data_IF_690768430641
#
_entry.id   IF_690768430641
#
_cell.length_a   1.000
_cell.length_b   1.000
_cell.length_c   1.000
_cell.angle_alpha   90.00
_cell.angle_beta   90.00
_cell.angle_gamma   90.00
#
_symmetry.space_group_name_H-M   'P 1'
#
loop_
_entity.id
_entity.type
_entity.pdbx_description
1 polymer ?
#
# COMPACT_ATOMS: atom_id res chain seq x y z
N UNK A 1 1.95 5.36 8.35
CA UNK A 1 0.27 5.61 8.19
C UNK A 1 -0.46 5.28 9.30
N UNK A 2 -0.08 4.37 9.72
CA UNK A 2 -1.45 3.68 10.98
C UNK A 2 -1.21 4.92 12.44
N UNK A 3 0.17 5.09 12.84
CA UNK A 3 0.47 6.08 13.69
C UNK A 3 -0.03 7.37 13.55
N UNK A 4 0.42 8.22 12.19
CA UNK A 4 -1.01 9.42 11.37
C UNK A 4 -1.96 9.30 11.53
N UNK A 5 -2.78 8.34 11.40
CA UNK A 5 -4.22 8.07 11.36
C UNK A 5 -4.80 7.60 12.81
N UNK A 6 -4.35 7.39 13.92
CA UNK A 6 -4.64 6.41 14.59
C UNK A 6 -6.03 7.22 15.38
N UNK A 7 -6.09 8.25 15.68
CA UNK A 7 -7.47 9.17 16.00
C UNK A 7 -8.48 9.26 15.57
N UNK A 8 -8.32 8.60 14.49
CA UNK A 8 -9.32 9.33 12.89
C UNK A 8 -9.94 7.99 12.71
N UNK A 9 -9.50 7.04 12.90
CA UNK A 9 -10.22 5.50 12.61
C UNK A 9 -9.82 5.43 10.87
N UNK A 10 -9.31 4.48 10.53
CA UNK A 10 -9.46 4.13 9.19
C UNK A 10 -8.87 2.47 9.20
N UNK A 11 -9.73 1.74 7.97
CA UNK A 11 -9.73 0.34 7.61
C UNK A 11 -8.96 -0.07 7.03
N UNK A 12 -7.77 -0.70 7.77
CA UNK A 12 -6.44 -0.84 7.10
C UNK A 12 -6.51 -2.77 6.86
N UNK A 13 -6.81 -3.00 5.60
CA UNK A 13 -6.01 -3.97 5.45
C UNK A 13 -4.47 -4.23 4.46
N UNK A 14 -3.53 -5.40 4.87
CA UNK A 14 -2.82 -4.90 4.58
C UNK A 14 -1.93 -6.63 3.80
N UNK A 15 -1.73 -6.61 2.62
CA UNK A 15 -1.72 -7.79 1.72
C UNK A 15 -0.27 -8.22 1.46
N UNK A 16 0.79 -9.07 2.26
CA UNK A 16 2.30 -8.82 2.01
C UNK A 16 2.69 -9.83 1.64
N UNK A 17 2.21 -10.93 0.82
CA UNK A 17 2.65 -11.67 -0.43
C UNK A 17 3.33 -11.59 -1.24
N UNK A 18 3.39 -10.14 -1.29
CA UNK A 18 4.26 -9.66 -2.99
C UNK A 18 3.60 -10.05 -4.29
N UNK A 19 2.80 -10.84 -4.08
CA UNK A 19 2.29 -11.64 -5.64
C UNK A 19 0.97 -10.32 -5.79
N UNK A 20 1.01 -10.27 -7.04
CA UNK A 20 -0.49 -9.65 -7.54
C UNK A 20 -1.75 -10.82 -7.57
N UNK A 21 -1.29 -11.84 -7.84
CA UNK A 21 -2.82 -12.75 -7.28
C UNK A 21 -3.22 -12.75 -6.39
N UNK A 22 -2.56 -12.96 -5.42
CA UNK A 22 -2.66 -12.52 -3.62
C UNK A 22 -3.93 -11.42 -3.18
N UNK A 23 -3.03 -10.39 -3.83
CA UNK A 23 -3.58 -9.04 -3.81
C UNK A 23 -4.74 -8.50 -4.41
N UNK A 24 -5.14 -9.27 -5.91
CA UNK A 24 -6.50 -9.51 -6.56
C UNK A 24 -7.44 -10.14 -5.54
N UNK A 25 -7.33 -11.46 -5.25
CA UNK A 25 -8.13 -12.22 -4.68
C UNK A 25 -8.07 -11.09 -3.46
N UNK A 26 -7.56 -10.58 -2.86
CA UNK A 26 -7.56 -9.81 -1.46
C UNK A 26 -8.77 -8.42 -1.92
N UNK A 27 -8.45 -7.87 -3.40
CA UNK A 27 -9.13 -6.68 -3.55
C UNK A 27 -10.83 -7.37 -4.07
N UNK A 28 -10.93 -8.16 -4.65
CA UNK A 28 -12.16 -9.21 -4.95
C UNK A 28 -13.11 -9.16 -3.59
N UNK A 29 -12.22 -9.90 -2.35
CA UNK A 29 -13.42 -10.60 -1.17
C UNK A 29 -14.33 -9.33 -0.90
N UNK A 30 -13.99 -7.60 -1.27
CA UNK A 30 -14.73 -7.15 -0.73
C UNK A 30 -16.06 -6.80 -1.77
N UNK A 31 -17.36 -6.45 -0.90
CA UNK A 31 -18.73 -5.84 -1.51
C UNK A 31 -18.76 -4.74 -2.04
N UNK A 32 -19.53 -4.73 -2.93
CA UNK A 32 -20.05 -3.29 -3.97
C UNK A 32 -19.73 -2.06 -2.73
N UNK A 33 -20.79 -2.33 -1.63
CA UNK A 33 -21.01 -1.55 -1.00
C UNK A 33 -19.77 -1.65 0.35
N UNK A 34 -18.61 -1.96 0.15
CA UNK A 34 -17.34 -1.97 1.10
C UNK A 34 -16.09 -1.72 0.06
N UNK A 35 -16.24 -1.51 -0.91
CA UNK A 35 -14.93 -1.61 -2.29
C UNK A 35 -13.94 -0.51 -1.40
N UNK A 36 -13.27 -0.70 -1.51
CA UNK A 36 -11.59 -0.13 -1.15
C UNK A 36 -11.46 1.36 -1.79
N UNK A 37 -11.56 2.23 -1.17
CA UNK A 37 -11.26 3.43 -1.50
C UNK A 37 -9.41 3.89 -1.88
N UNK A 38 -9.00 2.87 -1.27
CA UNK A 38 -7.68 3.69 -1.55
C UNK A 38 -6.95 1.93 -1.82
N UNK A 39 -6.00 1.76 -3.08
CA UNK A 39 -5.13 1.00 -2.96
C UNK A 39 -3.42 1.00 -2.95
N UNK A 40 -3.25 1.03 -1.88
CA UNK A 40 -1.55 1.45 -1.84
C UNK A 40 -0.45 0.59 -2.02
N UNK A 41 0.52 0.50 -3.22
CA UNK A 41 1.32 -0.57 -3.44
C UNK A 41 2.61 0.28 -3.27
N UNK A 42 3.43 -0.84 -2.24
CA UNK A 42 5.14 -0.06 -1.92
C UNK A 42 5.82 -1.04 -2.28
N UNK A 43 6.42 -0.79 -3.67
CA UNK A 43 7.44 -1.90 -4.36
C UNK A 43 8.26 -1.04 -4.98
N UNK A 44 8.88 -1.54 -6.31
CA UNK A 44 10.08 -0.74 -6.75
C UNK A 44 9.23 -0.86 -8.26
N UNK A 45 9.51 0.29 -9.04
CA UNK A 45 9.45 0.37 -10.23
C UNK A 45 10.19 0.87 -10.96
N UNK A 46 9.96 0.46 -12.11
CA UNK A 46 10.93 0.37 -13.54
C UNK A 46 10.13 0.81 -14.81
N UNK A 47 10.95 1.61 -15.51
CA UNK A 47 10.59 2.16 -16.84
C UNK A 47 11.01 1.88 -18.00
N UNK A 48 11.77 0.87 -18.11
CA UNK A 48 12.25 0.62 -19.55
C UNK A 48 12.83 -0.95 -18.97
N UNK A 49 12.24 -1.95 -19.82
CA UNK A 49 11.92 -1.55 -21.33
C UNK A 49 10.45 -0.59 -21.29
N UNK A 50 9.71 -0.96 -20.65
CA UNK A 50 8.44 -0.60 -20.30
C UNK A 50 7.84 -0.58 -18.76
N UNK A 51 7.01 0.53 -18.72
CA UNK A 51 6.62 0.91 -17.33
C UNK A 51 6.10 -0.39 -16.46
N UNK A 52 7.07 -0.69 -15.30
CA UNK A 52 5.76 -1.85 -14.58
C UNK A 52 6.14 -1.14 -13.26
N UNK A 53 5.89 -2.33 -12.15
CA UNK A 53 5.72 -2.80 -11.09
C UNK A 53 6.58 -3.66 -10.84
N UNK A 54 7.39 -4.04 -9.91
CA UNK A 54 8.62 -5.11 -9.43
C UNK A 54 8.01 -5.50 -8.09
N UNK A 55 7.12 -7.07 -8.39
CA UNK A 55 6.19 -8.22 -7.47
C UNK A 55 6.86 -9.15 -7.45
N UNK A 56 6.65 -10.10 -6.50
CA UNK A 56 7.33 -11.48 -6.46
C UNK A 56 6.31 -12.33 -6.96
N UNK A 57 6.75 -13.79 -7.42
CA UNK A 57 5.80 -14.86 -7.38
C UNK A 57 5.42 -15.60 -5.95
N UNK A 58 5.03 -16.42 -5.91
CA UNK A 58 5.15 -17.25 -4.85
C UNK A 58 6.31 -17.93 -3.92
N UNK A 59 7.63 -17.97 -4.70
CA UNK A 59 8.32 -18.12 -4.49
C UNK A 59 9.44 -17.10 -3.70
N UNK A 60 9.27 -15.68 -3.73
CA UNK A 60 9.65 -14.66 -3.81
C UNK A 60 10.82 -14.41 -5.32
N UNK A 61 10.55 -14.76 -6.17
CA UNK A 61 11.35 -14.77 -7.87
C UNK A 61 10.44 -13.33 -7.89
N UNK A 62 11.36 -12.57 -8.66
CA UNK A 62 11.21 -11.41 -9.08
C UNK A 62 10.19 -11.32 -10.76
N UNK A 63 8.89 -10.38 -10.15
CA UNK A 63 8.38 -11.20 -11.95
C UNK A 63 7.61 -9.30 -11.84
N UNK A 64 7.71 -9.08 -12.77
CA UNK A 64 7.07 -7.66 -13.54
C UNK A 64 5.66 -7.83 -13.43
N UNK A 65 5.00 -6.33 -13.30
CA UNK A 65 3.58 -5.95 -13.31
C UNK A 65 2.72 -5.02 -14.22
N UNK A 66 3.19 -4.98 -15.20
CA UNK A 66 2.76 -3.71 -16.43
C UNK A 66 1.12 -3.02 -16.14
N UNK A 67 0.56 -2.03 -16.60
CA UNK A 67 -0.26 -1.45 -16.31
C UNK A 67 -1.60 -2.58 -16.70
N UNK A 68 -1.46 -3.31 -18.17
CA UNK A 68 -2.53 -4.07 -18.26
C UNK A 68 -2.57 -5.63 -17.64
N UNK A 69 -1.76 -5.89 -17.06
CA UNK A 69 -1.76 -7.18 -15.88
C UNK A 69 -2.38 -6.73 -14.62
N UNK A 70 -2.23 -5.53 -14.01
CA UNK A 70 -2.88 -4.79 -13.25
C UNK A 70 -4.33 -4.11 -13.28
N UNK A 71 -4.54 -3.99 -13.99
CA UNK A 71 -5.97 -3.47 -14.36
C UNK A 71 -7.00 -5.07 -14.86
N UNK A 72 -5.47 -5.73 -15.58
CA UNK A 72 -6.86 -6.98 -15.73
C UNK A 72 -7.11 -8.43 -14.42
N UNK A 73 -5.97 -8.00 -13.40
CA UNK A 73 -5.99 -8.82 -12.01
C UNK A 73 -7.18 -7.88 -11.17
N UNK A 74 -7.05 -7.09 -11.22
CA UNK A 74 -7.80 -6.09 -10.47
C UNK A 74 -9.48 -5.91 -10.78
N UNK A 75 -9.43 -6.29 -12.31
CA UNK A 75 -10.73 -6.29 -13.06
C UNK A 75 -12.04 -5.25 -12.33
N UNK A 76 -13.30 -5.85 -12.18
CA UNK A 76 -14.58 -4.97 -11.31
C UNK A 76 -13.89 -4.24 -10.31
N UNK A 77 -12.40 -4.26 -9.50
CA UNK A 77 -12.55 -4.09 -7.91
C UNK A 77 -11.20 -2.88 -7.77
N UNK A 78 -11.53 -2.16 -9.14
CA UNK A 78 -10.86 -1.18 -9.27
C UNK A 78 -11.00 -0.10 -7.71
N UNK A 79 -9.58 0.62 -7.35
CA UNK A 79 -9.81 1.76 -6.29
C UNK A 79 -10.62 2.67 -6.50
N UNK A 80 -10.72 4.06 -5.86
CA UNK A 80 -10.70 5.30 -6.09
C UNK A 80 -9.72 5.63 -6.88
N UNK A 81 -8.78 5.56 -5.53
CA UNK A 81 -7.16 5.69 -5.90
C UNK A 81 -6.26 4.76 -6.00
N UNK A 82 -5.45 4.67 -6.84
CA UNK A 82 -4.04 3.98 -6.59
C UNK A 82 -2.95 4.35 -6.45
N UNK A 83 -2.57 4.35 -5.44
CA UNK A 83 -1.00 4.89 -4.40
C UNK A 83 -0.03 4.06 -5.06
N UNK A 84 0.90 4.19 -5.93
CA UNK A 84 2.13 3.65 -7.01
C UNK A 84 3.15 4.24 -5.95
N UNK A 85 3.13 3.52 -4.66
CA UNK A 85 4.43 3.69 -3.80
C UNK A 85 6.00 3.29 -4.66
N UNK A 86 6.23 3.31 -5.59
CA UNK A 86 7.39 3.23 -6.47
C UNK A 86 8.03 3.61 -7.54
N UNK A 87 9.11 4.12 -7.21
CA UNK A 87 10.06 5.28 -8.17
C UNK A 87 9.28 5.37 -9.49
N UNK A 88 9.62 6.54 -10.27
CA UNK A 88 9.48 6.88 -11.59
C UNK A 88 7.76 6.15 -12.08
N UNK A 89 7.10 6.08 -11.51
CA UNK A 89 5.75 5.40 -11.69
C UNK A 89 4.65 6.32 -12.40
N UNK A 90 5.40 8.20 -12.09
CA UNK A 90 4.75 8.73 -12.72
C UNK A 90 5.52 9.92 -13.46
N UNK A 91 6.50 9.24 -14.31
CA UNK A 91 7.76 9.78 -15.68
C UNK A 91 6.63 10.19 -16.40
N UNK A 92 7.48 10.64 -17.67
CA UNK A 92 6.41 10.85 -19.21
C UNK A 92 6.58 9.42 -19.62
N UNK A 93 5.44 9.18 -19.92
CA UNK A 93 4.91 7.81 -20.74
C UNK A 93 4.98 6.25 -19.81
N UNK A 94 4.29 7.01 -18.21
CA UNK A 94 4.71 6.52 -16.68
C UNK A 94 3.01 5.21 -16.84
N UNK A 95 3.51 3.83 -15.47
CA UNK A 95 2.40 3.03 -15.70
C UNK A 95 1.24 3.92 -15.16
N UNK A 96 1.80 5.43 -14.31
CA UNK A 96 0.07 6.25 -13.56
C UNK A 96 -0.90 6.13 -14.89
N UNK A 97 0.11 6.99 -16.19
CA UNK A 97 -0.96 7.55 -17.27
C UNK A 97 -1.66 6.11 -18.21
N UNK A 98 -0.95 5.07 -18.03
CA UNK A 98 -1.45 4.25 -18.68
C UNK A 98 -2.50 3.46 -17.69
N UNK A 99 -2.16 3.58 -16.44
CA UNK A 99 -3.89 2.80 -15.74
C UNK A 99 -4.98 3.78 -15.73
N UNK A 100 -4.73 5.35 -15.77
CA UNK A 100 -5.54 6.02 -16.42
C UNK A 100 -6.34 6.01 -17.64
N UNK A 101 -5.63 5.35 -18.74
CA UNK A 101 -6.02 4.95 -19.69
C UNK A 101 -6.74 3.41 -19.82
N UNK A 102 -6.41 2.81 -18.96
CA UNK A 102 -7.46 1.35 -18.56
C UNK A 102 -8.45 2.14 -17.77
N UNK A 103 -9.03 3.35 -17.39
CA UNK A 103 -10.17 3.67 -16.56
C UNK A 103 -9.86 3.75 -15.20
N UNK A 104 -9.00 3.40 -14.57
CA UNK A 104 -8.57 3.89 -12.97
C UNK A 104 -9.44 5.50 -13.19
N UNK A 105 -10.17 5.80 -11.61
CA UNK A 105 -10.46 7.20 -11.49
C UNK A 105 -9.01 7.97 -11.64
N UNK A 106 -8.23 7.37 -10.02
CA UNK A 106 -6.99 8.41 -9.90
C UNK A 106 -6.14 7.43 -9.83
N UNK A 107 -4.98 8.03 -10.32
CA UNK A 107 -3.32 7.60 -9.92
C UNK A 107 -2.54 8.27 -9.03
N UNK A 108 -1.96 8.23 -7.92
CA UNK A 108 -0.41 8.77 -7.23
C UNK A 108 0.80 8.10 -8.16
N UNK A 109 1.32 9.19 -8.16
CA UNK A 109 2.95 8.29 -8.44
C UNK A 109 4.07 9.44 -8.50
N UNK A 110 4.96 8.48 -8.47
CA UNK A 110 6.53 8.79 -8.56
C UNK A 110 7.30 10.13 -9.75
N UNK A 111 7.20 10.67 -10.12
CA UNK A 111 8.24 11.56 -10.99
C UNK A 111 9.36 11.01 -11.29
N UNK A 112 10.19 10.34 -10.32
CA UNK A 112 11.47 10.59 -9.80
C UNK A 112 11.88 9.34 -9.26
N UNK A 113 12.77 8.96 -8.53
CA UNK A 113 13.58 8.35 -7.50
C UNK A 113 13.20 8.80 -5.89
N UNK A 114 12.41 8.51 -5.36
CA UNK A 114 12.02 8.85 -3.84
C UNK A 114 13.25 8.40 -3.07
N UNK A 115 13.41 9.40 -1.76
CA UNK A 115 14.12 8.40 -0.23
C UNK A 115 12.49 7.73 0.04
N UNK A 116 12.63 6.83 0.91
CA UNK A 116 11.54 6.12 1.70
C UNK A 116 11.09 6.87 2.65
N UNK A 117 12.28 7.64 3.78
CA UNK A 117 11.63 8.47 4.80
C UNK A 117 10.48 9.89 4.25
N UNK A 118 11.02 10.46 3.11
CA UNK A 118 10.02 11.29 2.21
C UNK A 118 8.66 10.87 1.52
N UNK A 119 8.66 10.08 1.11
CA UNK A 119 7.66 9.01 0.45
C UNK A 119 6.89 8.04 1.85
N UNK A 120 7.31 8.03 3.00
CA UNK A 120 6.25 7.63 4.26
C UNK A 120 5.92 8.93 5.01
N UNK A 121 6.79 9.71 5.00
CA UNK A 121 6.43 11.34 5.39
C UNK A 121 5.28 11.92 4.60
N UNK A 122 5.23 11.65 3.28
CA UNK A 122 4.11 12.43 2.01
C UNK A 122 2.94 11.37 2.34
N UNK A 123 3.07 9.79 2.47
CA UNK A 123 1.79 8.86 2.60
C UNK A 123 1.49 9.36 3.89
N UNK A 124 1.82 9.69 5.28
CA UNK A 124 1.56 9.74 6.23
C UNK A 124 -0.12 11.09 6.30
N UNK A 125 1.02 12.10 5.71
CA UNK A 125 0.07 13.65 5.41
C UNK A 125 -0.98 13.70 4.96
N UNK A 126 -0.70 12.92 3.82
CA UNK A 126 -1.82 12.38 2.46
C UNK A 126 -3.03 11.61 3.68
N UNK A 127 -2.95 10.02 4.11
CA UNK A 127 -3.84 9.51 4.41
C UNK A 127 -4.31 10.12 5.70
N UNK A 128 -3.64 11.22 6.45
CA UNK A 128 -4.15 11.67 7.54
C UNK A 128 -5.22 12.82 7.13
N UNK A 129 -4.60 13.60 5.85
CA UNK A 129 -6.03 14.31 5.13
C UNK A 129 -7.11 13.72 4.75
N UNK A 130 -6.96 12.65 4.12
CA UNK A 130 -8.28 11.69 3.24
C UNK A 130 -8.98 11.19 4.26
N UNK A 131 -8.45 10.64 5.48
CA UNK A 131 -9.54 10.07 7.07
C UNK A 131 -9.91 11.57 7.16
N UNK A 132 -9.93 12.66 6.61
CA UNK A 132 -10.53 14.25 7.52
C UNK A 132 -11.69 14.59 6.11
N UNK A 133 -11.50 13.40 5.29
CA UNK A 133 -12.55 13.44 4.52
C UNK A 133 -11.63 15.00 3.31
N UNK A 134 -10.55 15.32 3.65
CA UNK A 134 -10.12 16.18 1.92
C UNK A 134 -10.16 15.99 1.35
N UNK A 135 -10.39 17.01 0.48
CA UNK A 135 -10.88 16.75 -1.49
C UNK A 135 -8.96 16.25 -2.07
N UNK A 136 -9.01 15.01 -2.85
CA UNK A 136 -8.13 14.09 -3.04
C UNK A 136 -6.62 15.13 -3.44
N UNK A 137 -7.39 16.41 -4.39
CA UNK A 137 -6.31 17.17 -5.00
C UNK A 137 -5.62 17.94 -4.23
N UNK A 138 -6.30 18.59 -3.29
CA UNK A 138 -5.70 19.52 -1.76
C UNK A 138 -5.14 18.48 -1.06
N UNK A 139 -5.76 17.09 -0.74
CA UNK A 139 -4.62 16.17 0.35
C UNK A 139 -3.14 16.00 -0.27
N UNK A 140 -3.36 15.81 -1.68
CA UNK A 140 -1.76 15.47 -2.37
C UNK A 140 -0.75 16.89 -2.23
N UNK A 141 -1.83 18.11 -2.41
CA UNK A 141 -1.12 19.68 -2.07
C UNK A 141 -0.46 19.86 -1.26
N UNK A 142 -1.23 19.62 -0.54
CA UNK A 142 -0.76 19.69 1.13
C UNK A 142 -0.11 18.92 1.38
N UNK A 143 -0.13 17.63 1.69
CA UNK A 143 0.91 16.50 1.67
C UNK A 143 2.56 16.90 0.89
N UNK A 144 2.51 17.47 -0.34
CA UNK A 144 3.75 17.86 -0.66
C UNK A 144 4.31 19.40 -0.14
N UNK A 145 3.39 19.98 0.42
CA UNK A 145 3.88 21.53 1.49
C UNK A 145 4.27 21.10 2.64
N UNK A 146 3.66 20.19 3.29
CA UNK A 146 4.15 19.32 4.76
C UNK A 146 6.01 19.31 4.45
N UNK A 147 6.19 18.42 3.35
CA UNK A 147 7.37 17.46 2.93
C UNK A 147 8.39 19.14 2.78
N UNK A 148 7.98 19.98 1.83
CA UNK A 148 8.69 21.64 1.69
C UNK A 148 9.06 22.31 3.09
N UNK A 149 7.94 22.47 3.46
CA UNK A 149 7.98 23.38 4.79
C UNK A 149 7.65 22.20 6.07
N UNK A 150 8.43 21.52 6.59
CA UNK A 150 8.22 20.44 7.87
C UNK A 150 8.25 21.74 9.63
N UNK A 151 6.77 21.87 9.29
CA UNK A 151 6.36 22.50 10.63
C UNK A 151 6.92 21.78 11.77
N UNK A 152 7.81 21.91 12.82
CA UNK A 152 8.60 21.51 13.97
C UNK A 152 7.73 20.16 14.64
N UNK A 153 6.71 19.14 14.09
CA UNK A 153 5.91 18.67 14.59
C UNK A 153 5.82 17.55 13.78
N UNK A 154 6.91 16.28 13.81
CA UNK A 154 6.99 15.28 13.20
C UNK A 154 5.62 14.37 14.13
N UNK A 155 4.84 14.14 13.30
CA UNK A 155 3.96 12.31 14.43
C UNK A 155 4.93 11.79 13.78
N UNK A 156 5.19 11.09 15.47
CA UNK A 156 6.18 10.11 16.22
C UNK A 156 7.63 10.54 16.45
N UNK A 157 7.62 11.16 17.60
CA UNK A 157 8.69 11.26 18.83
C UNK A 157 10.01 11.47 18.53
N UNK A 158 10.11 11.10 17.39
CA UNK A 158 12.16 10.98 16.85
C UNK A 158 12.62 12.58 16.56
N UNK A 159 11.91 13.43 16.75
CA UNK A 159 12.86 14.87 16.79
C UNK A 159 12.19 16.09 17.32
N UNK A 160 12.24 16.85 18.09
CA UNK A 160 12.04 17.82 18.30
C UNK A 160 13.23 19.24 18.09
N UNK A 161 13.47 18.83 16.44
CA UNK A 161 14.35 19.89 16.38
C UNK A 161 13.73 20.72 14.95
N UNK A 162 13.63 22.33 15.18
CA UNK A 162 13.32 23.06 13.84
C UNK A 162 14.47 22.08 12.31
N UNK A 163 13.55 21.97 11.18
CA UNK A 163 14.83 21.62 10.54
C UNK A 163 15.66 22.62 10.18
N UNK A 164 16.96 22.15 10.37
CA UNK A 164 18.01 23.34 9.71
C UNK A 164 17.77 23.41 8.17
N UNK A 165 18.11 24.17 7.57
CA UNK A 165 18.03 24.85 6.11
C UNK A 165 18.19 23.34 4.95
N UNK A 166 19.35 23.03 5.12
CA UNK A 166 20.24 22.17 4.71
C UNK A 166 19.09 20.58 4.88
N UNK A 167 18.26 20.45 5.78
CA UNK A 167 16.97 19.26 5.69
C UNK A 167 16.22 19.12 5.10
N UNK A 168 15.64 20.73 3.95
CA UNK A 168 14.34 20.28 3.32
C UNK A 168 14.33 19.23 2.53
N UNK A 169 13.33 18.28 2.39
CA UNK A 169 13.26 17.65 1.52
C UNK A 169 13.47 17.95 -0.15
N UNK A 170 14.74 16.66 -0.58
CA UNK A 170 14.70 17.33 -1.82
C UNK A 170 13.41 16.63 -2.93
N UNK A 171 12.68 15.71 -2.37
CA UNK A 171 11.69 14.82 -3.42
C UNK A 171 10.63 15.06 -3.58
N UNK A 172 10.29 16.44 -2.50
CA UNK A 172 8.79 16.76 -2.38
C UNK A 172 8.12 17.18 -3.51
N UNK A 173 8.52 17.31 -4.61
CA UNK A 173 7.97 17.83 -5.93
C UNK A 173 7.68 16.77 -6.68
N UNK A 174 8.50 15.68 -6.31
CA UNK A 174 7.88 14.08 -6.99
C UNK A 174 6.72 13.61 -7.34
N UNK A 175 5.85 13.80 -6.21
CA UNK A 175 4.85 12.71 -5.91
C UNK A 175 3.54 13.40 -7.09
N UNK A 176 3.13 12.97 -8.08
CA UNK A 176 2.21 13.20 -9.17
C UNK A 176 0.94 12.71 -9.09
N UNK A 177 -0.28 13.37 -8.72
CA UNK A 177 -1.67 12.75 -9.17
C UNK A 177 -2.35 13.18 -10.59
N UNK A 178 -3.10 12.33 -11.00
CA UNK A 178 -3.52 12.17 -12.35
C UNK A 178 -4.95 11.74 -12.16
N UNK A 179 -5.73 12.58 -12.63
CA UNK A 179 -6.88 12.09 -12.54
C UNK A 179 -7.96 11.81 -13.62
N UNK A 180 -8.73 10.74 -13.83
CA UNK A 180 -9.48 10.32 -14.79
C UNK A 180 -10.61 11.42 -14.90
N UNK A 181 -12.13 10.80 -15.78
CA UNK A 181 -13.28 11.53 -15.87
C UNK A 181 -13.77 11.33 -14.21
N UNK A 182 -14.03 10.35 -14.13
CA UNK A 182 -14.60 10.05 -12.71
C UNK A 182 -13.68 10.21 -11.22
N UNK A 183 -12.05 10.92 -11.37
CA UNK A 183 -11.10 11.11 -10.15
C UNK A 183 -11.41 12.24 -9.21
N UNK A 184 -11.24 11.86 -8.77
CA UNK A 184 -10.45 13.27 -7.69
C UNK A 184 -11.83 13.22 -6.34
N UNK A 185 -12.64 14.60 -5.96
CA UNK A 185 -13.12 14.33 -4.57
C UNK A 185 -12.66 13.71 -3.41
N UNK A 186 -14.20 13.83 -2.79
CA UNK A 186 -13.66 13.24 -1.57
C UNK A 186 -13.52 11.71 -1.65
N UNK A 187 -12.93 11.13 -1.20
CA UNK A 187 -12.67 9.47 -1.39
C UNK A 187 -13.21 8.76 -0.67
N UNK A 188 -13.67 8.64 0.67
CA UNK A 188 -14.55 8.00 1.53
C UNK A 188 -15.55 9.20 2.35
N UNK A 189 -16.76 8.94 2.84
CA UNK A 189 -18.05 9.80 3.28
C UNK A 189 -18.17 8.69 4.19
N UNK A 190 -17.67 7.70 4.95
CA UNK A 190 -18.13 7.19 5.68
C UNK A 190 -17.61 7.61 6.92
N UNK A 191 -18.61 7.39 8.31
CA UNK A 191 -18.12 8.12 9.57
C UNK A 191 -17.58 7.35 10.13
N UNK A 192 -17.88 6.07 10.32
CA UNK A 192 -17.59 4.91 10.96
C UNK A 192 -16.58 3.80 10.32
N UNK A 193 -15.69 3.22 11.35
CA UNK A 193 -14.58 2.40 10.84
C UNK A 193 -15.67 1.27 10.73
N UNK A 194 -15.44 0.26 9.52
CA UNK A 194 -15.92 -1.15 9.72
C UNK A 194 -15.84 -1.55 10.82
N UNK A 195 -16.33 -2.65 11.23
CA UNK A 195 -16.41 -3.30 12.46
C UNK A 195 -16.15 -4.32 11.17
N UNK A 196 -14.83 -5.16 11.25
CA UNK A 196 -15.00 -5.96 10.10
C UNK A 196 -14.58 -6.67 11.21
N UNK A 197 -15.46 -7.97 11.51
CA UNK A 197 -16.05 -9.50 12.30
C UNK A 197 -15.50 -10.21 11.32
N UNK A 198 -14.12 -10.46 11.08
CA UNK A 198 -13.92 -11.46 9.92
C UNK A 198 -14.08 -12.77 10.99
N UNK A 199 -15.13 -13.43 9.95
CA UNK A 199 -15.42 -15.05 10.20
C UNK A 199 -14.25 -15.55 11.16
N UNK A 200 -13.04 -15.40 10.61
CA UNK A 200 -11.58 -15.53 11.08
C UNK A 200 -10.88 -15.26 12.77
N UNK A 201 -11.26 -13.77 12.73
CA UNK A 201 -11.37 -13.08 14.04
C UNK A 201 -11.57 -13.97 15.44
N UNK A 202 -12.78 -14.99 15.48
CA UNK A 202 -13.52 -15.08 16.43
C UNK A 202 -12.88 -16.42 16.71
N UNK A 203 -11.84 -17.03 16.20
CA UNK A 203 -11.44 -18.43 16.42
C UNK A 203 -9.96 -18.24 16.70
N UNK A 204 -9.61 -17.96 18.06
CA UNK A 204 -8.10 -18.13 18.31
C UNK A 204 -7.65 -19.47 18.39
N UNK A 205 -6.75 -19.96 17.35
CA UNK A 205 -6.55 -21.53 17.61
C UNK A 205 -5.72 -21.66 18.46
N UNK A 206 -5.38 -22.67 19.05
CA UNK A 206 -4.28 -23.27 20.02
C UNK A 206 -4.07 -24.39 19.88
N UNK A 207 -2.51 -24.25 20.26
CA UNK A 207 -1.69 -25.54 19.84
C UNK A 207 -2.47 -26.78 20.21
N UNK A 208 -2.88 -26.58 21.73
CA UNK A 208 -3.86 -27.55 22.13
C UNK A 208 -5.13 -26.60 22.79
N UNK A 209 -6.36 -27.46 22.05
CA UNK A 209 -7.65 -27.17 22.32
C UNK A 209 -8.27 -27.17 23.95
N UNK A 210 -7.82 -27.86 24.62
CA UNK A 210 -8.21 -28.00 25.55
C UNK A 210 -7.71 -27.47 26.99
N UNK A 211 -6.23 -27.08 26.92
CA UNK A 211 -5.57 -26.15 27.89
C UNK A 211 -5.45 -24.98 27.34
N UNK A 212 -5.78 -24.31 26.54
CA UNK A 212 -5.84 -22.98 25.26
C UNK A 212 -4.53 -21.96 26.21
N UNK A 213 -3.49 -22.85 26.37
CA UNK A 213 -2.18 -21.88 26.42
C UNK A 213 -1.42 -21.04 25.68
N UNK A 214 -1.08 -21.82 24.52
CA UNK A 214 -0.55 -21.18 23.58
C UNK A 214 -1.47 -20.85 22.60
N UNK A 215 -1.80 -19.59 22.21
CA UNK A 215 -2.28 -19.32 21.03
C UNK A 215 -1.56 -19.59 19.60
N UNK A 216 -2.19 -20.10 18.62
CA UNK A 216 -1.91 -20.30 17.21
C UNK A 216 -1.84 -18.93 16.60
N UNK A 217 -0.44 -18.08 16.63
CA UNK A 217 -0.59 -17.37 15.07
C UNK A 217 -1.65 -16.94 14.43
N UNK A 218 -2.53 -16.01 14.06
CA UNK A 218 -3.66 -16.14 12.93
C UNK A 218 -2.82 -15.55 11.67
N UNK A 219 -3.43 -15.69 10.89
CA UNK A 219 -2.67 -15.54 9.41
C UNK A 219 -2.57 -13.73 9.40
N UNK A 220 -2.99 -12.95 9.77
CA UNK A 220 -2.83 -11.50 10.16
C UNK A 220 -1.94 -11.24 11.24
N UNK A 221 -1.09 -12.00 11.82
CA UNK A 221 -0.27 -12.01 13.06
C UNK A 221 1.17 -12.82 12.63
N UNK A 222 1.17 -13.52 11.74
CA UNK A 222 2.21 -13.56 10.42
C UNK A 222 2.98 -12.76 9.61
N UNK A 223 2.64 -11.21 9.93
CA UNK A 223 3.30 -10.30 9.50
C UNK A 223 4.92 -10.44 9.38
N UNK A 224 5.52 -10.17 8.08
CA UNK A 224 7.10 -10.36 8.80
C UNK A 224 7.64 -11.00 8.50
N UNK A 225 6.94 -12.49 7.86
CA UNK A 225 7.63 -13.88 7.88
C UNK A 225 7.10 -14.19 6.63
N UNK A 226 7.14 -13.41 5.24
CA UNK A 226 6.88 -13.73 3.99
C UNK A 226 8.36 -14.40 3.44
N UNK A 227 9.42 -13.94 3.86
CA UNK A 227 11.00 -14.61 3.23
C UNK A 227 11.01 -16.12 3.64
N UNK A 228 10.55 -16.07 5.22
CA UNK A 228 10.68 -17.62 5.78
C UNK A 228 9.82 -18.32 4.77
N UNK A 229 8.26 -17.85 4.33
CA UNK A 229 7.31 -18.77 3.77
C UNK A 229 7.99 -19.15 2.67
N UNK A 230 8.41 -18.27 1.67
CA UNK A 230 8.92 -17.96 0.54
C UNK A 230 9.60 -19.32 0.47
N UNK A 231 10.93 -19.23 1.56
CA UNK A 231 11.80 -19.80 1.53
C UNK A 231 11.51 -21.48 1.57
N UNK A 232 10.72 -21.67 2.42
CA UNK A 232 9.79 -23.25 3.18
C UNK A 232 9.30 -23.74 1.51
N UNK A 233 8.16 -22.67 0.88
CA UNK A 233 7.93 -23.40 -0.50
C UNK A 233 8.46 -23.77 -1.33
N UNK A 234 9.68 -22.87 -1.23
CA UNK A 234 10.61 -23.32 -2.32
C UNK A 234 11.32 -24.85 -2.38
N UNK A 235 11.74 -24.82 -0.75
CA UNK A 235 12.43 -26.27 -0.59
C UNK A 235 11.28 -27.39 -0.36
N UNK A 236 10.21 -27.10 -0.41
CA UNK A 236 9.36 -28.16 -0.40
C UNK A 236 8.71 -28.43 -1.64
N UNK A 237 8.43 -27.55 -2.78
CA UNK A 237 8.49 -28.14 -4.30
C UNK A 237 9.90 -28.54 -5.21
N UNK A 238 11.28 -28.11 -4.27
CA UNK A 238 12.81 -28.80 -4.93
C UNK A 238 12.52 -30.25 -4.62
N UNK A 239 11.59 -30.68 -3.63
CA UNK A 239 11.81 -31.88 -2.96
C UNK A 239 13.33 -32.37 -2.58
N UNK A 240 13.94 -31.53 -1.86
CA UNK A 240 15.52 -31.99 -2.04
C UNK A 240 15.58 -32.22 -0.20
N UNK A 241 14.68 -31.88 0.25
CA UNK A 241 14.73 -32.85 1.83
C UNK A 241 13.15 -33.25 1.88
N UNK A 242 13.47 -33.63 3.15
CA UNK A 242 12.27 -34.42 3.82
C UNK A 242 11.30 -33.52 4.81
N UNK A 243 11.77 -31.82 4.57
CA UNK A 243 11.46 -31.38 5.91
C UNK A 243 11.88 -29.78 6.13
N UNK A 244 11.34 -28.60 6.84
CA UNK A 244 11.96 -27.23 6.72
C UNK A 244 11.88 -27.49 8.49
N UNK A 245 13.07 -27.00 8.57
CA UNK A 245 13.11 -26.21 10.45
C UNK A 245 13.59 -25.17 10.80
N UNK A 246 12.27 -23.97 11.24
CA UNK A 246 12.51 -22.54 11.17
C UNK A 246 12.77 -21.95 12.47
#
# INVERSE_FOLDING_TARGET
ILEATASIGMDLKVEESGTLDLLADCMAQETVEARVDVLHISCHGVLDPQPCLVLEDEQGGRVTASAEQLAGKLGGSLPRLLCLSACKTAEAGSLALDMIRLGMPSVLGWGGSVGDGEATQFAAGLYQRLARHEQLAEAVARARLDLLRPQGHAPGGLSRRPAQPEQRARDWHLARLFLGPTGGGVLSEGRQARGRLDAEYVKKAFLNPRDQKVPVAGPREFVGRRREIQTILKVFRERSHAGVLV
#
